data_IF_730152539095
#
_entry.id   IF_730152539095
#
_cell.length_a   1.000
_cell.length_b   1.000
_cell.length_c   1.000
_cell.angle_alpha   90.00
_cell.angle_beta   90.00
_cell.angle_gamma   90.00
#
_symmetry.space_group_name_H-M   'P 1'
#
loop_
_entity.id
_entity.type
_entity.pdbx_description
1 polymer ?
#
# COMPACT_ATOMS: atom_id res chain seq x y z
N UNK A 1 10.44 9.50 7.75
CA UNK A 1 10.19 9.61 6.20
C UNK A 1 8.81 9.31 5.92
N UNK A 2 8.27 9.98 4.91
CA UNK A 2 6.92 10.15 4.50
C UNK A 2 6.73 9.09 3.34
N UNK A 3 6.10 7.86 3.93
CA UNK A 3 5.66 6.99 2.87
C UNK A 3 4.17 6.92 2.10
N UNK A 4 4.36 6.69 1.28
CA UNK A 4 2.87 6.37 0.69
C UNK A 4 2.83 4.75 0.54
N UNK A 5 1.60 3.84 1.16
CA UNK A 5 1.82 2.64 2.04
C UNK A 5 0.64 2.25 1.21
N UNK A 6 0.85 0.95 0.86
CA UNK A 6 -0.59 0.12 0.08
C UNK A 6 -0.38 -1.39 1.16
N UNK A 7 -2.33 -1.36 0.55
CA UNK A 7 -2.65 -2.44 1.49
C UNK A 7 -1.51 -3.98 1.46
N UNK A 8 -0.55 -4.03 0.98
CA UNK A 8 0.05 -5.46 1.29
C UNK A 8 1.63 -5.26 2.25
N UNK A 9 1.48 -4.00 2.82
CA UNK A 9 2.32 -3.73 3.76
C UNK A 9 1.57 -3.65 5.24
N UNK A 10 0.08 -2.75 5.21
CA UNK A 10 -0.47 -3.07 6.09
C UNK A 10 -0.94 -4.51 6.59
N UNK A 11 -1.41 -5.57 5.54
CA UNK A 11 -1.88 -6.98 5.40
C UNK A 11 -0.58 -7.95 6.54
N UNK A 12 0.58 -7.42 5.65
CA UNK A 12 2.02 -8.09 6.36
C UNK A 12 1.89 -7.57 7.86
N UNK A 13 2.15 -6.83 7.91
CA UNK A 13 1.85 -5.98 9.71
C UNK A 13 0.87 -6.61 10.39
N UNK A 14 -0.57 -6.47 10.17
CA UNK A 14 -1.56 -7.17 10.91
C UNK A 14 -1.65 -8.46 11.29
N UNK A 15 -1.47 -9.12 9.86
CA UNK A 15 -1.09 -10.77 10.05
C UNK A 15 0.24 -11.16 10.94
N UNK A 16 0.99 -10.39 11.27
CA UNK A 16 2.54 -11.17 11.96
C UNK A 16 3.07 -11.67 11.09
N UNK A 17 3.30 -11.03 9.74
CA UNK A 17 3.78 -12.39 8.94
C UNK A 17 5.41 -12.27 8.71
N UNK A 18 6.36 -12.70 8.61
CA UNK A 18 7.78 -12.96 8.50
C UNK A 18 7.81 -11.69 6.96
N UNK A 19 8.95 -11.16 7.69
CA UNK A 19 9.28 -10.20 6.42
C UNK A 19 8.59 -8.92 6.60
N UNK A 20 7.57 -8.20 7.46
CA UNK A 20 6.86 -7.37 7.58
C UNK A 20 7.67 -5.59 7.37
N UNK A 21 7.55 -4.36 6.78
CA UNK A 21 8.09 -3.48 6.62
C UNK A 21 9.20 -3.44 7.47
N UNK A 22 10.72 -3.65 7.49
CA UNK A 22 11.57 -3.38 8.45
C UNK A 22 11.62 -1.57 8.55
N UNK A 23 11.29 -1.00 7.55
CA UNK A 23 11.36 0.34 7.64
C UNK A 23 9.96 1.26 8.42
N UNK A 24 8.96 0.25 8.65
CA UNK A 24 8.04 0.98 9.13
C UNK A 24 7.89 2.05 10.64
N UNK A 25 9.38 1.58 11.54
CA UNK A 25 9.32 2.43 12.27
C UNK A 25 10.17 3.93 12.23
N UNK A 26 10.69 4.46 10.53
CA UNK A 26 10.92 4.90 10.15
C UNK A 26 10.19 5.96 9.33
N UNK A 27 8.94 5.71 9.33
CA UNK A 27 7.65 6.09 8.83
C UNK A 27 6.88 7.05 10.22
N UNK A 28 7.51 8.62 9.74
CA UNK A 28 6.84 9.45 10.45
C UNK A 28 5.36 9.93 10.21
N UNK A 29 5.07 9.69 8.81
CA UNK A 29 4.32 10.20 8.19
C UNK A 29 3.41 8.75 6.92
N UNK A 30 2.37 8.56 7.27
CA UNK A 30 2.03 7.24 6.26
C UNK A 30 0.93 8.17 5.45
N UNK A 31 0.80 7.89 3.77
CA UNK A 31 -0.31 7.99 3.32
C UNK A 31 -0.75 7.07 2.69
N UNK A 32 -1.63 6.96 2.19
CA UNK A 32 -2.51 5.56 1.20
C UNK A 32 -3.64 6.14 0.84
N UNK A 33 -4.02 5.31 -0.44
CA UNK A 33 -5.42 5.41 -0.89
C UNK A 33 -6.82 5.08 -0.26
N UNK A 34 -7.52 5.83 -0.04
CA UNK A 34 -8.48 5.35 0.52
C UNK A 34 -9.27 3.66 0.30
N UNK A 35 -8.58 3.21 -0.90
CA UNK A 35 -8.84 2.17 -1.53
C UNK A 35 -8.28 0.84 -0.85
N UNK A 36 -7.02 1.31 0.52
CA UNK A 36 -6.76 0.28 1.55
C UNK A 36 -7.73 -0.15 2.29
N UNK A 37 -8.09 0.49 2.58
CA UNK A 37 -9.65 0.13 3.72
C UNK A 37 -10.36 -1.30 2.92
N UNK A 38 -10.66 -0.93 1.63
CA UNK A 38 -11.47 -2.11 1.37
C UNK A 38 -10.61 -3.56 0.81
N UNK A 39 -8.99 -3.35 0.49
CA UNK A 39 -8.61 -3.92 0.22
C UNK A 39 -8.09 -5.08 1.34
N UNK A 40 -7.73 -4.31 2.60
CA UNK A 40 -7.04 -5.04 3.82
C UNK A 40 -8.45 -5.76 4.31
N UNK A 41 -9.55 -5.34 4.37
CA UNK A 41 -10.83 -5.82 4.91
C UNK A 41 -11.42 -7.00 4.56
N UNK A 42 -11.13 -6.77 2.46
CA UNK A 42 -11.53 -7.89 1.69
C UNK A 42 -10.61 -9.11 1.92
N UNK A 43 -9.41 -8.80 2.14
CA UNK A 43 -8.33 -9.77 2.13
C UNK A 43 -7.96 -10.56 3.63
N UNK A 44 -8.49 -9.63 4.77
CA UNK A 44 -9.28 -10.13 5.84
C UNK A 44 -9.78 -11.49 5.74
N UNK A 45 -11.23 -10.96 5.29
CA UNK A 45 -12.49 -11.82 5.38
C UNK A 45 -12.18 -12.98 4.18
N UNK A 46 -11.43 -12.80 3.12
CA UNK A 46 -11.23 -14.30 2.29
C UNK A 46 -10.29 -15.22 3.02
N UNK A 47 -9.14 -14.39 4.03
CA UNK A 47 -8.81 -15.30 4.83
C UNK A 47 -9.12 -16.37 6.01
N UNK A 48 -10.61 -15.73 6.38
CA UNK A 48 -11.30 -16.22 7.89
C UNK A 48 -12.09 -17.34 6.43
N UNK A 49 -12.66 -17.24 5.43
CA UNK A 49 -12.84 -18.38 4.87
C UNK A 49 -12.07 -19.52 4.49
N UNK A 50 -11.05 -19.25 3.92
CA UNK A 50 -10.03 -19.85 3.01
C UNK A 50 -9.01 -20.76 4.82
N UNK A 51 -8.80 -19.65 5.63
CA UNK A 51 -7.76 -20.49 6.88
C UNK A 51 -8.51 -20.71 8.02
N UNK A 52 -10.13 -20.82 7.75
CA UNK A 52 -11.15 -20.94 9.24
C UNK A 52 -10.18 -20.27 10.33
N UNK A 53 -10.34 -19.18 10.12
CA UNK A 53 -9.93 -18.43 11.45
C UNK A 53 -11.25 -18.49 12.97
N UNK A 54 -10.44 -18.33 13.22
CA UNK A 54 -11.19 -18.37 14.60
C UNK A 54 -11.95 -17.00 14.72
N UNK A 55 -13.51 -16.47 15.13
CA UNK A 55 -14.10 -15.41 15.87
C UNK A 55 -13.31 -14.24 16.25
N UNK A 56 -12.49 -14.57 17.04
CA UNK A 56 -11.50 -14.22 18.03
C UNK A 56 -10.38 -13.25 17.04
N UNK A 57 -9.43 -14.44 16.47
CA UNK A 57 -8.85 -13.92 15.31
C UNK A 57 -9.38 -12.78 14.45
N UNK A 58 -10.47 -13.52 14.04
CA UNK A 58 -10.73 -12.21 12.72
C UNK A 58 -10.90 -11.33 13.69
N UNK A 59 -11.52 -10.51 15.04
CA UNK A 59 -12.03 -9.68 15.11
C UNK A 59 -10.21 -8.73 15.59
N UNK A 60 -9.14 -9.56 16.48
CA UNK A 60 -8.28 -9.01 16.49
C UNK A 60 -7.60 -8.33 15.55
N UNK A 61 -7.23 -9.48 14.61
CA UNK A 61 -6.52 -8.66 13.17
C UNK A 61 -7.32 -7.44 12.58
N UNK A 62 -9.18 -7.95 12.72
CA UNK A 62 -9.90 -6.48 11.78
C UNK A 62 -9.33 -4.92 12.66
N UNK A 63 -9.42 -5.32 13.80
CA UNK A 63 -9.03 -3.98 14.90
C UNK A 63 -7.90 -3.51 14.99
N UNK A 64 -6.80 -4.46 14.74
CA UNK A 64 -5.39 -3.86 14.16
C UNK A 64 -5.45 -3.34 12.79
N UNK A 65 -5.84 -3.99 11.70
CA UNK A 65 -5.93 -3.30 10.25
C UNK A 65 -6.33 -1.99 10.30
N UNK A 66 -7.63 -1.48 11.53
CA UNK A 66 -8.43 -0.42 11.02
C UNK A 66 -8.00 0.60 12.02
N UNK A 67 -7.18 0.33 13.19
CA UNK A 67 -6.17 0.99 13.65
C UNK A 67 -5.01 1.39 13.17
N UNK A 68 -4.40 0.30 12.32
CA UNK A 68 -3.40 1.16 11.00
C UNK A 68 -3.94 2.05 10.08
N UNK A 69 -4.94 2.12 9.47
CA UNK A 69 -5.53 2.42 8.63
C UNK A 69 -5.75 3.83 9.42
N UNK A 70 -6.24 4.08 10.62
CA UNK A 70 -6.53 5.23 11.33
C UNK A 70 -5.40 5.95 11.53
N UNK A 71 -4.33 5.39 11.38
CA UNK A 71 -2.77 6.16 11.01
C UNK A 71 -2.31 6.62 10.34
N UNK A 72 -2.91 6.18 9.27
CA UNK A 72 -2.52 6.93 7.61
C UNK A 72 -3.38 8.03 7.16
N UNK A 73 -2.84 9.26 6.85
CA UNK A 73 -3.80 10.25 5.47
C UNK A 73 -4.49 8.89 4.66
N UNK A 74 -5.57 8.89 4.39
CA UNK A 74 -6.05 8.58 3.18
C UNK A 74 -6.66 10.02 2.07
N UNK A 75 -6.17 9.15 0.64
CA UNK A 75 -6.44 10.15 -0.38
C UNK A 75 -7.79 9.54 -0.97
N UNK A 76 -8.31 10.20 -1.10
CA UNK A 76 -9.75 10.27 -1.73
C UNK A 76 -9.72 9.36 -3.21
N UNK A 77 -10.77 8.56 -3.63
CA UNK A 77 -10.69 8.27 -4.89
C UNK A 77 -11.69 8.88 -5.35
N UNK A 78 -10.92 10.34 -6.42
CA UNK A 78 -11.91 11.35 -7.15
C UNK A 78 -11.70 10.77 -8.90
N UNK A 79 -12.20 11.65 -9.70
CA UNK A 79 -11.90 11.40 -10.99
C UNK A 79 -10.68 11.96 -11.47
N UNK A 80 -9.51 12.50 -10.67
CA UNK A 80 -8.59 13.17 -10.71
C UNK A 80 -7.71 11.82 -10.97
N UNK A 81 -7.83 10.82 -9.81
CA UNK A 81 -7.24 9.62 -9.77
C UNK A 81 -7.61 9.05 -10.76
N UNK A 82 -8.52 8.56 -10.75
CA UNK A 82 -8.97 7.54 -12.02
C UNK A 82 -8.32 8.01 -13.34
N UNK A 83 -8.77 9.37 -13.61
CA UNK A 83 -8.32 9.94 -15.05
C UNK A 83 -6.44 9.50 -15.27
N UNK A 84 -5.82 9.30 -14.08
CA UNK A 84 -4.36 9.23 -13.71
C UNK A 84 -3.46 8.10 -14.41
N UNK A 85 -4.50 7.11 -13.39
CA UNK A 85 -4.75 6.16 -12.95
C UNK A 85 -4.49 5.06 -14.89
N UNK A 86 -5.58 5.64 -15.50
CA UNK A 86 -6.46 5.13 -17.08
C UNK A 86 -5.08 5.72 -17.63
N UNK A 87 -4.40 6.34 -17.34
CA UNK A 87 -3.21 6.91 -18.57
C UNK A 87 -1.89 5.59 -18.78
N UNK A 88 -1.23 5.94 -19.64
CA UNK A 88 -0.07 4.92 -19.77
C UNK A 88 0.77 4.65 -18.46
N UNK A 89 1.29 3.58 -18.07
CA UNK A 89 1.91 3.11 -17.12
C UNK A 89 3.17 2.69 -17.45
N UNK A 90 4.56 3.15 -16.82
CA UNK A 90 6.00 2.41 -17.72
C UNK A 90 6.10 0.89 -17.61
N UNK A 91 5.30 0.51 -16.92
CA UNK A 91 5.22 -1.48 -16.49
C UNK A 91 3.99 -1.51 -16.63
N UNK A 92 3.74 -3.50 -16.53
CA UNK A 92 2.61 -3.51 -16.85
C UNK A 92 2.21 -3.47 -14.87
N UNK A 93 1.00 -2.89 -14.57
CA UNK A 93 0.20 -2.73 -13.58
C UNK A 93 -1.33 -3.00 -13.59
N UNK A 94 -1.68 -3.60 -12.63
CA UNK A 94 -2.97 -3.82 -12.28
C UNK A 94 -3.78 -2.60 -11.85
N UNK A 95 -5.22 -2.69 -12.30
CA UNK A 95 -6.01 -1.68 -12.32
C UNK A 95 -5.96 -0.83 -10.35
N UNK A 96 -5.53 -1.47 -9.56
CA UNK A 96 -5.08 -1.17 -8.05
C UNK A 96 -3.83 -0.59 -7.91
N UNK A 97 -3.07 -1.01 -8.13
CA UNK A 97 -1.69 -0.75 -8.51
C UNK A 97 -1.22 0.02 -9.05
N UNK A 98 -2.18 0.60 -9.82
CA UNK A 98 -2.26 1.74 -10.76
C UNK A 98 -2.68 3.20 -10.27
N UNK A 99 -4.00 2.78 -9.26
CA UNK A 99 -4.44 3.57 -8.40
C UNK A 99 -3.82 3.68 -7.54
N UNK A 100 -3.13 3.02 -6.83
CA UNK A 100 -2.13 3.74 -5.94
C UNK A 100 -1.05 4.37 -6.23
N UNK A 101 -0.38 4.15 -7.20
CA UNK A 101 0.76 4.86 -7.80
C UNK A 101 0.24 6.23 -8.57
N UNK A 102 -0.99 6.17 -9.19
CA UNK A 102 -1.59 7.55 -9.17
C UNK A 102 -1.89 8.62 -8.23
N UNK A 103 -2.50 7.56 -7.24
CA UNK A 103 -2.50 8.39 -5.78
C UNK A 103 -1.38 9.05 -4.96
N UNK A 104 -0.17 8.18 -4.95
CA UNK A 104 1.19 8.42 -4.45
C UNK A 104 1.81 9.61 -5.75
N UNK A 105 1.82 9.85 -6.89
CA UNK A 105 2.17 10.43 -7.43
C UNK A 105 1.39 12.12 -7.41
N UNK A 106 0.09 12.29 -7.62
CA UNK A 106 -1.19 13.82 -7.45
C UNK A 106 -0.71 13.74 -6.00
N UNK A 107 -0.47 13.04 -5.04
CA UNK A 107 -0.40 13.52 -3.55
C UNK A 107 1.28 14.29 -3.27
N UNK A 108 2.50 13.44 -3.94
CA UNK A 108 3.80 14.29 -3.97
C UNK A 108 3.88 14.99 -4.89
N UNK A 109 3.07 15.44 -5.92
CA UNK A 109 2.50 16.65 -6.97
C UNK A 109 2.35 17.68 -6.53
N UNK A 110 1.09 17.53 -5.35
CA UNK A 110 0.66 18.89 -4.71
C UNK A 110 1.04 18.92 -3.65
N UNK A 111 1.53 18.16 -2.98
CA UNK A 111 2.15 18.45 -1.09
C UNK A 111 3.70 19.22 -1.99
N UNK A 112 4.40 18.76 -2.69
CA UNK A 112 5.61 18.68 -3.12
C UNK A 112 7.03 18.21 -2.25
N UNK A 113 6.21 17.17 -1.38
CA UNK A 113 7.07 16.29 -0.38
C UNK A 113 7.84 15.15 -1.27
N UNK A 114 8.56 14.91 -0.64
CA UNK A 114 9.56 13.64 -1.14
C UNK A 114 8.91 12.70 -0.23
N UNK A 115 8.29 11.40 -1.28
CA UNK A 115 7.23 10.51 -0.77
C UNK A 115 8.15 8.92 -0.92
N UNK A 116 8.50 8.41 -0.38
CA UNK A 116 8.99 6.93 -0.61
C UNK A 116 7.81 5.76 -0.41
N UNK A 117 7.77 5.23 -1.92
CA UNK A 117 6.66 3.91 -1.95
C UNK A 117 7.02 2.94 -1.15
N UNK A 118 6.32 2.29 -0.21
CA UNK A 118 6.26 1.45 0.87
C UNK A 118 5.04 0.01 0.34
N UNK A 119 5.68 -1.03 -0.50
CA UNK A 119 5.06 -1.77 -0.71
C UNK A 119 5.80 -3.56 -1.19
N UNK A 120 5.12 -4.46 -1.03
CA UNK A 120 5.65 -5.89 -0.77
C UNK A 120 5.41 -6.31 -2.09
N UNK A 121 4.36 -5.63 -3.05
CA UNK A 121 4.76 -5.84 -4.57
C UNK A 121 5.52 -5.48 -5.65
N UNK A 122 6.53 -5.97 -6.43
CA UNK A 122 7.36 -6.19 -7.09
C UNK A 122 6.95 -4.89 -8.44
N UNK A 123 5.83 -5.42 -8.74
CA UNK A 123 5.32 -4.60 -10.05
C UNK A 123 4.74 -3.15 -9.74
N UNK A 124 4.42 -2.61 -8.39
CA UNK A 124 4.04 -1.63 -7.76
C UNK A 124 5.76 -0.71 -7.50
N UNK A 125 6.67 -1.49 -6.84
CA UNK A 125 7.52 -1.24 -6.58
C UNK A 125 8.58 -0.64 -7.69
N UNK A 126 8.34 -1.49 -9.15
CA UNK A 126 9.05 -1.32 -10.24
C UNK A 126 8.92 0.09 -11.03
N UNK A 127 7.03 0.53 -11.11
CA UNK A 127 6.39 1.24 -11.56
C UNK A 127 6.37 2.12 -10.73
N UNK A 128 6.73 2.43 -9.75
CA UNK A 128 7.35 3.88 -8.36
C UNK A 128 8.61 4.26 -9.06
N UNK A 129 9.34 2.65 -8.95
CA UNK A 129 11.05 3.66 -9.43
C UNK A 129 10.83 4.03 -10.59
N UNK A 130 9.76 3.95 -11.63
CA UNK A 130 10.13 4.17 -12.98
C UNK A 130 9.74 5.79 -13.33
N UNK A 131 8.92 6.30 -12.23
CA UNK A 131 8.76 7.70 -11.67
C UNK A 131 9.71 8.18 -10.98
N UNK A 132 10.78 7.65 -10.63
CA UNK A 132 11.45 8.10 -9.54
C UNK A 132 11.04 8.42 -7.89
N UNK A 133 10.32 7.46 -7.61
CA UNK A 133 9.92 7.24 -6.76
C UNK A 133 10.90 6.38 -5.54
N UNK A 134 11.72 6.60 -4.39
CA UNK A 134 12.54 5.70 -3.46
C UNK A 134 11.22 4.34 -3.17
N UNK A 135 12.01 2.98 -3.01
CA UNK A 135 10.97 1.92 -2.53
C UNK A 135 11.68 1.56 -1.56
N UNK A 136 11.14 1.24 -0.30
CA UNK A 136 11.38 -0.11 0.50
C UNK A 136 10.30 -1.26 0.31
N UNK A 137 10.47 -1.91 1.29
CA UNK A 137 9.53 -3.62 1.49
C UNK A 137 10.11 -4.73 0.46
N UNK A 138 9.86 -4.45 -0.90
CA UNK A 138 10.66 -5.47 -1.93
C UNK A 138 11.77 -6.00 -1.59
N UNK A 139 12.30 -6.99 -1.37
CA UNK A 139 13.44 -7.21 -1.43
C UNK A 139 14.16 -7.02 -2.77
N UNK A 140 15.01 -6.24 -2.79
CA UNK A 140 15.84 -5.88 -3.93
C UNK A 140 16.69 -7.07 -4.83
N UNK A 141 15.81 -7.54 -5.56
CA UNK A 141 16.64 -8.12 -6.54
C UNK A 141 17.54 -7.74 -7.41
N UNK A 142 18.68 -7.82 -6.86
CA UNK A 142 19.48 -7.26 -7.80
C UNK A 142 19.68 -8.00 -9.81
N UNK A 143 19.41 -7.14 -10.07
CA UNK A 143 19.72 -7.64 -11.77
C UNK A 143 21.04 -8.45 -12.35
N UNK A 144 20.73 -9.19 -12.21
CA UNK A 144 22.10 -10.58 -12.53
C UNK A 144 22.94 -9.85 -14.11
#
# INVERSE_FOLDING_TARGET
MIAYVDASVLLKVALGQQNALPEWWQIDRGVSSALVTTECLRTLDRLRLRARLSDTEVATRRATLLALIASLELVEIDAVVLDRAAQPMPTELGMLDAIHLATALLWKDLTHTHLTMATHDTALALGAQAHGLPVVGVQNQRPA
#
